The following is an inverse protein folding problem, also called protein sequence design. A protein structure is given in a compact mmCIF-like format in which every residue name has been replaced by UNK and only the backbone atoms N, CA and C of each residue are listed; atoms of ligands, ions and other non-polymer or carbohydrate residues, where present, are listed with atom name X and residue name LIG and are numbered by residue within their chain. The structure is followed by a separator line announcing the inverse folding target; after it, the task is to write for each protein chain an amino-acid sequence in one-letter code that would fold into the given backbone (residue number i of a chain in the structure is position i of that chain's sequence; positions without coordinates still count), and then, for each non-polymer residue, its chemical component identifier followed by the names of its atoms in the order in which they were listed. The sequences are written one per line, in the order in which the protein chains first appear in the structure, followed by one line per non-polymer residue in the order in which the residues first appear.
data_IF_301964179232
#
_entry.id   IF_301964179232
#
_cell.length_a   1.000
_cell.length_b   1.000
_cell.length_c   1.000
_cell.angle_alpha   90.00
_cell.angle_beta   90.00
_cell.angle_gamma   90.00
#
_symmetry.space_group_name_H-M   'P 1'
#
loop_
_entity.id
_entity.type
_entity.pdbx_description
1 polymer ?
#
# COMPACT_ATOMS: atom_id res chain seq x y z
N UNK A 1 -43.79 18.34 25.74
CA UNK A 1 -42.52 19.08 26.22
C UNK A 1 -41.01 18.39 26.45
N UNK A 2 -41.15 17.64 25.48
CA UNK A 2 -39.65 17.34 24.90
C UNK A 2 -38.35 18.56 25.66
N UNK A 3 -37.51 17.59 26.27
CA UNK A 3 -36.69 19.10 26.69
C UNK A 3 -34.96 18.28 26.65
N UNK A 4 -34.07 19.20 25.86
CA UNK A 4 -32.69 18.96 25.63
C UNK A 4 -32.78 17.87 24.15
N UNK A 5 -32.20 17.67 23.77
CA UNK A 5 -31.85 17.17 22.86
C UNK A 5 -31.89 15.97 22.58
N UNK A 6 -32.64 15.25 21.78
CA UNK A 6 -33.41 14.05 21.23
C UNK A 6 -33.21 13.61 19.69
N UNK A 7 -33.34 12.40 19.10
CA UNK A 7 -33.44 12.11 17.92
C UNK A 7 -34.60 11.37 17.63
N UNK A 8 -35.68 11.55 16.62
CA UNK A 8 -36.56 10.63 16.11
C UNK A 8 -36.48 9.96 14.69
N UNK A 9 -36.56 8.78 15.01
CA UNK A 9 -35.71 7.90 13.84
C UNK A 9 -37.61 7.16 13.55
N UNK A 10 -36.73 7.13 12.04
CA UNK A 10 -38.11 7.01 10.77
C UNK A 10 -37.34 5.72 10.15
N UNK A 11 -38.72 5.08 9.45
CA UNK A 11 -38.12 4.56 8.19
C UNK A 11 -39.01 5.27 6.85
N UNK A 12 -38.43 5.05 5.81
CA UNK A 12 -38.78 5.27 4.46
C UNK A 12 -39.07 4.93 3.43
N UNK A 13 -40.35 4.33 2.90
CA UNK A 13 -40.30 3.37 1.80
C UNK A 13 -40.14 4.08 0.31
N UNK A 14 -40.07 3.36 -0.11
CA UNK A 14 -39.92 3.47 -1.83
C UNK A 14 -40.61 4.34 -2.55
N UNK A 15 -41.82 4.60 -1.57
CA UNK A 15 -43.02 5.93 -1.95
C UNK A 15 -43.13 6.53 -1.40
N UNK A 16 -41.97 7.14 0.01
CA UNK A 16 -41.62 8.38 0.42
C UNK A 16 -42.47 8.20 1.78
N UNK A 17 -43.31 7.13 1.70
CA UNK A 17 -43.79 7.16 3.01
C UNK A 17 -42.94 6.78 4.56
N UNK A 18 -43.28 7.42 5.52
CA UNK A 18 -42.62 7.69 6.54
C UNK A 18 -42.96 6.96 7.77
N UNK A 19 -42.77 6.27 8.80
CA UNK A 19 -43.07 5.69 9.24
C UNK A 19 -42.19 5.85 10.69
N UNK A 20 -42.73 6.51 11.92
CA UNK A 20 -42.29 6.55 13.31
C UNK A 20 -41.33 4.89 13.77
N UNK A 21 -40.41 4.73 14.13
CA UNK A 21 -39.54 3.77 14.99
C UNK A 21 -39.37 4.24 16.75
N UNK A 22 -38.64 5.15 16.80
CA UNK A 22 -38.09 5.07 17.71
C UNK A 22 -37.70 6.91 18.33
N UNK A 23 -37.59 6.87 19.65
CA UNK A 23 -36.81 8.38 20.04
C UNK A 23 -36.19 7.84 20.79
N UNK A 24 -34.70 8.55 20.32
CA UNK A 24 -33.77 8.38 21.13
C UNK A 24 -33.38 9.76 22.32
N UNK A 25 -33.72 9.91 23.29
CA UNK A 25 -33.78 10.59 24.47
C UNK A 25 -32.63 11.26 25.26
N UNK A 26 -31.57 11.08 23.98
CA UNK A 26 -30.06 11.73 24.69
C UNK A 26 -29.45 11.73 23.18
N UNK A 27 -28.40 12.67 22.87
CA UNK A 27 -27.43 12.49 22.01
C UNK A 27 -26.96 11.45 21.19
N UNK A 28 -26.72 11.33 20.14
CA UNK A 28 -26.29 10.27 19.20
C UNK A 28 -24.53 10.25 19.04
N UNK A 29 -24.28 8.93 18.19
CA UNK A 29 -22.72 8.94 18.43
C UNK A 29 -22.64 9.97 16.79
N UNK A 30 -23.05 9.68 16.06
CA UNK A 30 -23.64 10.31 14.56
C UNK A 30 -23.31 12.25 14.78
N UNK A 31 -24.22 12.43 16.26
CA UNK A 31 -24.22 13.99 15.79
C UNK A 31 -23.62 14.88 15.37
N UNK A 32 -22.04 14.14 15.19
CA UNK A 32 -21.21 15.44 14.52
C UNK A 32 -20.77 15.41 13.30
N UNK A 33 -22.47 14.39 12.41
CA UNK A 33 -22.75 15.10 10.68
C UNK A 33 -23.69 16.40 10.83
N UNK A 34 -24.66 16.16 11.87
CA UNK A 34 -25.38 17.31 11.96
C UNK A 34 -24.67 18.98 11.94
N UNK A 35 -23.76 18.83 13.30
CA UNK A 35 -23.08 20.24 13.33
C UNK A 35 -22.25 20.16 12.60
N UNK A 36 -21.81 19.39 11.75
CA UNK A 36 -20.86 19.47 10.25
C UNK A 36 -21.47 20.61 9.42
N UNK A 37 -22.85 20.67 9.06
CA UNK A 37 -23.29 20.62 8.24
C UNK A 37 -24.71 22.36 8.45
N UNK A 38 -24.90 22.28 9.73
CA UNK A 38 -25.59 23.49 10.41
C UNK A 38 -24.87 24.12 10.97
N UNK A 39 -23.30 23.86 11.76
CA UNK A 39 -22.56 25.06 11.99
C UNK A 39 -23.05 25.14 13.80
N UNK A 40 -24.15 24.20 14.10
CA UNK A 40 -24.42 24.35 15.70
C UNK A 40 -23.81 23.56 16.68
N UNK A 41 -23.64 23.97 17.66
CA UNK A 41 -22.70 22.35 18.75
C UNK A 41 -23.79 22.03 19.36
N UNK A 42 -24.32 20.87 19.30
CA UNK A 42 -25.02 20.41 19.88
C UNK A 42 -25.12 19.84 21.56
N UNK A 43 -23.56 19.46 21.83
CA UNK A 43 -23.09 19.42 23.12
C UNK A 43 -22.94 20.38 23.97
N UNK A 44 -22.74 21.75 23.25
CA UNK A 44 -22.82 23.37 23.56
C UNK A 44 -24.04 23.92 24.07
N UNK A 45 -24.89 23.31 23.34
CA UNK A 45 -26.42 24.10 23.36
C UNK A 45 -26.91 22.62 24.28
N UNK A 46 -26.66 21.28 24.75
CA UNK A 46 -27.06 20.38 25.53
C UNK A 46 -27.00 21.23 26.93
N UNK A 47 -25.71 21.65 27.24
CA UNK A 47 -25.45 21.96 28.28
C UNK A 47 -26.30 23.50 28.78
N UNK A 48 -26.30 24.34 27.89
CA UNK A 48 -26.56 25.68 27.99
C UNK A 48 -28.16 25.22 28.17
N UNK A 49 -28.76 24.22 27.29
CA UNK A 49 -30.51 24.15 28.03
C UNK A 49 -30.15 23.50 29.56
N UNK A 50 -29.56 22.96 29.95
CA UNK A 50 -29.45 22.59 31.29
C UNK A 50 -29.52 23.09 32.26
N UNK A 51 -28.56 24.71 31.80
CA UNK A 51 -28.48 25.59 32.58
C UNK A 51 -29.83 26.73 33.27
N UNK A 52 -30.69 26.25 31.89
CA UNK A 52 -32.26 27.09 32.03
C UNK A 52 -32.22 28.04 30.83
N UNK A 53 -31.24 27.97 29.97
CA UNK A 53 -31.32 28.95 28.39
C UNK A 53 -31.98 28.59 27.55
N UNK A 54 -32.78 29.84 26.76
CA UNK A 54 -33.76 29.98 25.75
C UNK A 54 -32.83 29.37 24.88
N UNK A 55 -33.76 28.58 23.73
CA UNK A 55 -32.71 28.46 22.76
C UNK A 55 -32.69 29.42 21.66
N UNK A 56 -33.41 30.79 21.90
CA UNK A 56 -33.12 31.70 21.01
C UNK A 56 -32.14 32.82 21.84
N UNK A 57 -31.88 32.70 22.82
CA UNK A 57 -31.40 33.82 23.52
C UNK A 57 -30.00 34.09 23.28
N UNK A 58 -29.55 35.03 23.88
CA UNK A 58 -27.94 35.42 22.97
C UNK A 58 -26.25 34.22 23.92
N UNK A 59 -27.24 33.25 24.42
CA UNK A 59 -26.27 32.81 25.16
C UNK A 59 -25.94 31.01 24.39
N UNK A 60 -27.45 30.78 23.62
CA UNK A 60 -27.53 29.50 22.63
C UNK A 60 -26.78 30.31 21.55
N UNK A 61 -28.35 31.25 21.00
CA UNK A 61 -28.11 31.94 19.73
C UNK A 61 -28.57 30.96 18.90
N UNK A 62 -29.84 29.92 19.06
CA UNK A 62 -29.94 29.49 17.97
C UNK A 62 -30.72 29.84 17.08
N UNK A 63 -30.55 30.42 15.97
CA UNK A 63 -31.89 30.72 14.75
C UNK A 63 -33.03 30.19 14.97
N UNK A 64 -34.02 30.81 14.80
CA UNK A 64 -35.30 30.68 14.10
C UNK A 64 -35.65 29.42 12.91
N UNK A 65 -36.52 28.95 13.24
CA UNK A 65 -36.67 27.61 12.52
C UNK A 65 -36.33 27.57 10.85
N UNK A 66 -36.70 28.43 10.36
CA UNK A 66 -36.67 29.44 9.38
C UNK A 66 -35.59 29.86 8.53
N UNK A 67 -34.24 29.80 9.70
CA UNK A 67 -33.16 30.44 9.21
C UNK A 67 -31.95 29.26 9.59
N UNK A 68 -32.51 27.97 10.07
CA UNK A 68 -31.62 27.12 10.44
C UNK A 68 -30.86 26.84 8.61
N UNK A 69 -29.62 26.49 8.59
CA UNK A 69 -29.36 26.74 7.09
C UNK A 69 -28.47 25.23 6.82
N UNK A 70 -28.49 24.44 6.05
CA UNK A 70 -28.12 23.26 5.62
C UNK A 70 -26.83 23.71 4.40
N UNK A 71 -25.37 23.67 4.98
CA UNK A 71 -24.09 23.70 4.30
C UNK A 71 -23.67 22.30 4.04
N UNK A 72 -23.50 21.78 2.48
CA UNK A 72 -23.19 20.88 1.49
C UNK A 72 -23.32 19.22 2.78
N UNK A 73 -22.95 18.24 2.89
CA UNK A 73 -22.77 17.19 2.84
C UNK A 73 -21.94 16.88 4.09
N UNK A 74 -22.10 15.92 4.85
CA UNK A 74 -20.86 15.08 6.04
C UNK A 74 -21.44 13.55 5.89
N UNK A 75 -20.16 12.98 6.20
CA UNK A 75 -20.60 11.82 5.68
C UNK A 75 -19.06 11.34 7.50
N UNK A 76 -19.91 10.60 8.41
CA UNK A 76 -19.39 9.75 9.78
C UNK A 76 -19.12 8.07 9.11
N UNK A 77 -17.43 7.94 9.19
CA UNK A 77 -17.06 6.23 9.26
C UNK A 77 -17.10 6.35 10.74
N UNK A 78 -16.71 5.43 11.80
CA UNK A 78 -16.36 4.75 12.65
C UNK A 78 -15.22 3.90 12.79
N UNK A 79 -14.20 4.03 12.79
CA UNK A 79 -12.62 3.27 12.88
C UNK A 79 -12.99 2.06 14.53
N UNK A 80 -12.76 0.62 13.69
CA UNK A 80 -13.23 -0.62 15.10
C UNK A 80 -11.86 -0.68 15.06
N UNK A 81 -11.66 -1.94 15.90
CA UNK A 81 -11.12 -3.03 16.11
C UNK A 81 -11.30 -4.32 15.33
N UNK A 82 -12.88 -3.99 14.77
CA UNK A 82 -13.57 -5.10 13.72
C UNK A 82 -12.84 -5.43 12.82
N UNK A 83 -12.27 -7.06 12.44
CA UNK A 83 -11.58 -7.74 11.25
C UNK A 83 -12.73 -8.22 10.44
N UNK A 84 -13.22 -7.18 9.64
CA UNK A 84 -14.56 -7.64 8.48
C UNK A 84 -13.69 -8.70 7.56
N UNK A 85 -12.68 -9.30 7.90
CA UNK A 85 -11.97 -11.10 7.56
C UNK A 85 -12.59 -11.92 8.18
N UNK A 86 -12.90 -11.44 9.32
CA UNK A 86 -13.08 -12.71 10.98
C UNK A 86 -14.31 -12.14 11.87
N UNK A 87 -15.75 -12.12 10.15
CA UNK A 87 -16.54 -12.19 10.73
C UNK A 87 -17.05 -10.83 11.83
N UNK A 88 -16.29 -9.79 11.69
CA UNK A 88 -16.02 -8.46 12.67
C UNK A 88 -15.60 -8.66 13.76
N UNK A 89 -15.39 -9.90 14.30
CA UNK A 89 -14.61 -10.10 15.52
C UNK A 89 -13.99 -8.85 15.89
N UNK A 90 -14.04 -8.02 17.24
CA UNK A 90 -13.01 -7.17 17.89
C UNK A 90 -11.25 -7.53 17.66
N UNK A 91 -10.89 -7.45 17.30
CA UNK A 91 -8.97 -7.63 17.68
C UNK A 91 -8.64 -6.89 18.83
N UNK A 92 -8.03 -7.44 19.68
CA UNK A 92 -7.21 -6.74 20.90
C UNK A 92 -6.08 -6.59 21.04
N UNK A 93 -5.54 -5.73 21.73
CA UNK A 93 -3.75 -5.68 21.97
C UNK A 93 -3.31 -4.51 21.92
N UNK A 94 -2.30 -4.43 21.60
CA UNK A 94 -1.43 -2.67 21.93
C UNK A 94 -1.55 -2.15 20.54
N UNK A 95 -2.09 -1.50 20.39
CA UNK A 95 -1.57 -0.11 19.35
C UNK A 95 0.02 0.59 19.22
N UNK A 96 0.49 -0.59 18.18
CA UNK A 96 2.05 -0.15 18.09
C UNK A 96 2.41 1.18 17.29
N UNK A 97 1.66 1.33 16.32
CA UNK A 97 1.68 3.08 15.85
C UNK A 97 0.23 3.62 15.29
N UNK A 98 -0.40 4.60 16.06
CA UNK A 98 -1.37 5.33 15.45
C UNK A 98 -0.61 6.94 15.23
N UNK A 99 -1.37 7.06 13.59
CA UNK A 99 -1.20 8.19 12.79
C UNK A 99 -2.36 8.78 12.39
N UNK A 100 -3.51 9.35 12.90
CA UNK A 100 -4.22 9.77 12.50
C UNK A 100 -4.03 11.14 11.01
N UNK A 101 -5.38 10.78 10.37
CA UNK A 101 -5.43 11.86 8.99
C UNK A 101 -6.27 13.20 9.40
N UNK A 102 -5.67 14.15 8.75
CA UNK A 102 -5.75 15.93 9.16
C UNK A 102 -5.98 16.65 7.70
N UNK A 103 -6.72 17.66 8.04
CA UNK A 103 -6.71 18.71 7.01
C UNK A 103 -8.41 19.22 6.42
N UNK A 104 -8.76 20.33 5.96
CA UNK A 104 -9.59 20.96 5.65
C UNK A 104 -10.73 20.00 5.50
N UNK A 105 -12.03 19.75 6.19
CA UNK A 105 -13.54 19.10 6.47
C UNK A 105 -12.89 17.87 6.55
N UNK A 106 -12.21 17.76 7.56
CA UNK A 106 -12.14 16.81 8.33
C UNK A 106 -11.94 16.69 9.65
N UNK A 107 -13.04 16.50 10.47
CA UNK A 107 -13.12 16.52 12.02
C UNK A 107 -12.91 14.87 12.43
N UNK A 108 -12.30 14.94 13.54
CA UNK A 108 -12.13 13.53 14.48
C UNK A 108 -12.33 13.74 15.27
N UNK A 109 -12.88 12.43 16.37
CA UNK A 109 -13.67 12.19 17.31
C UNK A 109 -13.38 10.92 17.87
N UNK A 110 -11.55 11.42 18.52
CA UNK A 110 -10.90 10.04 19.06
C UNK A 110 -11.66 9.45 20.27
N UNK A 111 -11.42 8.00 20.28
CA UNK A 111 -12.00 7.35 21.25
C UNK A 111 -10.32 7.19 22.40
N UNK A 112 -10.67 6.13 23.61
CA UNK A 112 -9.56 5.97 24.45
C UNK A 112 -8.02 5.13 23.43
N UNK A 113 -7.80 5.85 21.96
CA UNK A 113 -6.79 5.30 21.08
C UNK A 113 -4.96 6.33 21.25
N UNK A 114 -4.33 5.86 21.54
CA UNK A 114 -3.12 6.27 21.31
C UNK A 114 -1.67 5.27 21.28
N UNK A 115 -0.33 5.90 21.40
CA UNK A 115 -0.08 4.74 20.73
C UNK A 115 0.76 4.11 22.30
N UNK A 116 0.58 2.86 22.05
CA UNK A 116 0.93 2.13 23.03
C UNK A 116 -0.67 2.03 23.97
N UNK A 117 -1.03 1.98 24.09
CA UNK A 117 -2.27 1.71 24.42
C UNK A 117 -2.59 0.54 24.31
N UNK A 118 -3.19 -0.35 25.02
CA UNK A 118 -3.66 -1.68 25.07
C UNK A 118 -5.02 -1.89 24.90
N UNK A 119 -6.08 -2.26 23.60
CA UNK A 119 -7.41 -2.33 23.70
C UNK A 119 -7.40 -2.96 24.34
N UNK A 120 -8.96 -2.66 25.10
CA UNK A 120 -9.80 -3.93 26.44
C UNK A 120 -10.39 -4.61 25.16
N UNK A 121 -11.11 -5.92 25.89
CA UNK A 121 -12.08 -6.98 24.86
C UNK A 121 -13.21 -6.51 26.11
N UNK A 122 -13.41 -5.52 26.68
CA UNK A 122 -14.83 -5.23 27.61
C UNK A 122 -15.49 -4.36 27.48
N UNK A 123 -15.07 -3.05 26.49
CA UNK A 123 -15.85 -1.99 26.08
C UNK A 123 -15.83 -1.93 24.74
N UNK A 124 -16.43 -1.22 23.82
CA UNK A 124 -17.10 -1.08 22.27
C UNK A 124 -15.87 -0.96 21.75
N UNK A 125 -15.10 -1.09 20.41
CA UNK A 125 -14.32 -1.42 19.75
C UNK A 125 -13.95 -0.12 19.00
N UNK A 126 -14.47 0.94 19.29
CA UNK A 126 -14.59 2.02 18.71
C UNK A 126 -12.95 2.61 18.76
N UNK A 127 -12.54 2.88 17.99
CA UNK A 127 -11.00 3.97 17.64
C UNK A 127 -10.91 5.16 17.87
N UNK A 128 -11.73 5.73 16.54
CA UNK A 128 -11.84 7.34 16.05
C UNK A 128 -13.25 7.31 15.42
N UNK A 129 -13.88 8.44 15.69
CA UNK A 129 -14.75 8.78 14.73
C UNK A 129 -14.36 9.50 13.92
N UNK A 130 -14.22 9.87 12.24
CA UNK A 130 -14.01 9.84 11.30
C UNK A 130 -14.84 10.56 10.26
N UNK A 131 -15.11 12.28 10.64
CA UNK A 131 -16.15 12.94 10.25
C UNK A 131 -15.42 13.96 8.81
N UNK A 132 -16.14 13.78 7.26
CA UNK A 132 -15.61 14.67 6.54
C UNK A 132 -17.02 15.33 6.22
N UNK A 133 -16.60 16.71 5.70
CA UNK A 133 -17.71 17.76 4.91
C UNK A 133 -16.66 18.56 4.15
N UNK A 134 -18.10 18.33 3.20
CA UNK A 134 -17.96 18.88 1.84
C UNK A 134 -19.14 19.21 1.35
N UNK A 135 -18.88 20.63 0.17
CA UNK A 135 -19.74 21.25 -0.72
C UNK A 135 -20.92 19.96 -1.42
N UNK A 136 -20.14 18.76 -1.85
CA UNK A 136 -20.68 17.63 -2.31
C UNK A 136 -20.82 16.51 -1.87
N UNK A 137 -21.29 15.35 -1.66
CA UNK A 137 -21.89 13.64 -1.11
C UNK A 137 -20.04 13.35 -1.76
N UNK A 138 -19.97 13.47 -3.30
CA UNK A 138 -18.82 13.08 -3.95
C UNK A 138 -17.11 13.78 -3.27
N UNK A 139 -17.35 14.79 -3.13
CA UNK A 139 -15.95 15.81 -2.02
C UNK A 139 -16.26 15.08 -0.57
N UNK A 140 -17.06 15.01 -0.31
CA UNK A 140 -17.36 14.14 1.11
C UNK A 140 -16.78 12.93 1.39
N UNK A 141 -16.93 12.37 0.38
CA UNK A 141 -16.46 10.74 -0.07
C UNK A 141 -14.86 10.49 -0.06
N UNK A 142 -14.77 11.65 -1.13
CA UNK A 142 -13.03 11.83 -1.85
C UNK A 142 -11.90 11.89 -0.20
N UNK A 143 -12.81 13.40 0.66
CA UNK A 143 -12.23 13.58 1.54
C UNK A 143 -11.85 12.46 2.71
N UNK A 144 -13.09 11.86 2.81
CA UNK A 144 -12.90 10.60 3.76
C UNK A 144 -12.08 9.79 3.00
N UNK A 145 -11.98 8.78 1.95
CA UNK A 145 -11.36 7.85 1.32
C UNK A 145 -9.78 8.02 1.52
N UNK A 146 -9.23 9.63 1.77
CA UNK A 146 -8.01 10.48 1.58
C UNK A 146 -7.63 10.19 2.82
N UNK A 147 -8.44 10.69 3.69
CA UNK A 147 -8.55 10.69 5.49
C UNK A 147 -8.29 8.63 5.70
N UNK A 148 -9.12 8.06 5.68
CA UNK A 148 -8.51 6.81 5.55
C UNK A 148 -7.94 5.83 5.27
N UNK A 149 -6.76 6.01 3.96
CA UNK A 149 -6.13 6.02 3.47
C UNK A 149 -4.88 6.25 4.09
N UNK A 150 -4.79 7.56 4.60
CA UNK A 150 -3.94 8.32 5.15
C UNK A 150 -3.48 7.71 6.73
N UNK A 151 -4.73 7.13 7.44
CA UNK A 151 -4.76 6.47 8.87
C UNK A 151 -3.15 5.16 8.58
N UNK A 152 -2.40 5.28 9.49
CA UNK A 152 -2.02 4.14 9.83
C UNK A 152 -2.18 3.63 11.57
N UNK A 153 -2.80 2.40 11.99
CA UNK A 153 -3.15 2.27 13.02
C UNK A 153 -1.99 0.35 12.27
N UNK A 154 -1.21 -0.01 13.40
CA UNK A 154 -0.68 -0.93 13.70
C UNK A 154 -0.58 -1.96 15.14
N UNK A 155 -0.65 -2.80 15.12
CA UNK A 155 -1.30 -3.80 16.09
C UNK A 155 -2.43 -4.42 16.41
N UNK A 156 -2.90 -3.53 15.73
CA UNK A 156 -4.60 -4.26 15.83
C UNK A 156 -5.00 -4.36 14.53
N UNK A 157 -5.82 -4.93 14.27
CA UNK A 157 -6.79 -5.09 13.09
C UNK A 157 -7.99 -3.71 12.72
N UNK A 158 -8.46 -3.43 11.84
CA UNK A 158 -9.61 -2.15 11.48
C UNK A 158 -10.48 -3.24 10.81
N UNK A 159 -11.53 -2.09 10.90
CA UNK A 159 -12.55 -2.27 9.80
C UNK A 159 -12.29 -1.43 8.53
N UNK A 160 -11.07 -0.56 8.30
CA UNK A 160 -10.88 0.68 7.40
C UNK A 160 -11.18 0.37 6.06
N UNK A 161 -10.72 -1.04 5.84
CA UNK A 161 -10.75 -1.84 4.10
C UNK A 161 -12.58 -1.26 3.89
N UNK A 162 -13.07 -2.50 4.88
CA UNK A 162 -14.64 -2.13 4.87
C UNK A 162 -15.14 -1.37 4.42
N UNK A 163 -15.39 -0.14 5.31
CA UNK A 163 -15.69 1.34 5.37
C UNK A 163 -14.67 2.00 3.67
N UNK A 164 -13.76 1.52 3.39
CA UNK A 164 -13.26 1.95 2.03
C UNK A 164 -14.28 1.75 0.81
N UNK A 165 -14.43 0.49 0.79
CA UNK A 165 -15.04 0.21 0.18
C UNK A 165 -16.71 0.60 0.02
N UNK A 166 -17.24 0.65 0.88
CA UNK A 166 -18.62 1.20 0.93
C UNK A 166 -18.41 3.00 0.76
N UNK A 167 -17.78 3.43 1.09
CA UNK A 167 -17.79 4.79 0.79
C UNK A 167 -17.45 5.43 -1.60
N UNK A 168 -16.76 3.85 -1.70
CA UNK A 168 -16.27 4.05 -3.06
C UNK A 168 -17.34 3.33 -4.23
N UNK A 169 -18.65 2.78 -3.11
CA UNK A 169 -19.54 2.12 -4.07
C UNK A 169 -20.12 3.07 -4.82
N UNK A 170 -20.64 2.89 -5.99
CA UNK A 170 -21.19 3.68 -6.99
C UNK A 170 -22.88 3.85 -6.23
N UNK A 171 -23.33 3.16 -5.86
CA UNK A 171 -24.98 3.57 -5.04
C UNK A 171 -24.76 4.17 -3.84
N UNK A 172 -23.83 3.86 -3.34
CA UNK A 172 -23.29 5.05 -1.87
C UNK A 172 -23.36 6.51 -2.32
N UNK A 173 -22.46 6.50 -3.39
CA UNK A 173 -22.24 7.84 -3.70
C UNK A 173 -23.43 8.78 -4.35
N UNK A 174 -24.06 7.85 -5.08
CA UNK A 174 -25.59 8.50 -5.62
C UNK A 174 -26.42 8.58 -4.39
N UNK A 175 -26.32 8.13 -2.97
CA UNK A 175 -27.60 8.30 -2.05
C UNK A 175 -28.53 7.59 -2.14
N UNK A 176 -28.29 6.07 -2.68
CA UNK A 176 -29.56 5.05 -3.27
C UNK A 176 -29.72 4.00 -1.96
N UNK A 177 -28.12 3.91 -0.87
CA UNK A 177 -28.48 2.92 -0.05
C UNK A 177 -29.30 2.80 0.64
N UNK A 178 -29.94 1.54 0.45
CA UNK A 178 -30.66 0.68 1.27
C UNK A 178 -30.47 0.76 2.94
N UNK A 179 -31.70 0.17 3.66
CA UNK A 179 -31.25 -0.94 4.93
C UNK A 179 -30.42 -2.66 4.27
N UNK A 180 -31.30 -2.29 3.19
CA UNK A 180 -30.45 -3.92 2.29
C UNK A 180 -28.87 -3.68 1.50
N UNK A 181 -28.83 -2.52 1.67
CA UNK A 181 -27.44 -2.10 1.00
C UNK A 181 -26.09 -3.25 1.01
N UNK A 182 -25.68 -3.38 2.11
CA UNK A 182 -24.63 -5.14 2.71
C UNK A 182 -24.94 -5.96 1.97
N UNK A 183 -26.44 -6.62 2.18
CA UNK A 183 -26.90 -7.70 1.40
C UNK A 183 -26.95 -7.95 -0.10
N UNK A 184 -27.21 -6.69 -0.23
CA UNK A 184 -27.26 -6.85 -1.95
C UNK A 184 -25.76 -6.70 -2.77
N UNK A 185 -24.83 -6.33 -1.88
CA UNK A 185 -23.64 -5.85 -2.13
C UNK A 185 -22.32 -6.58 -1.77
N UNK A 186 -22.17 -8.00 -2.04
CA UNK A 186 -21.66 -8.89 -1.05
C UNK A 186 -19.80 -8.59 -1.59
N UNK A 187 -19.67 -7.87 -2.52
CA UNK A 187 -18.59 -7.21 -3.28
C UNK A 187 -17.92 -6.61 -2.58
N UNK A 188 -18.38 -5.67 -1.25
CA UNK A 188 -18.13 -4.91 -0.31
C UNK A 188 -17.15 -5.59 0.48
N UNK A 189 -17.32 -7.28 0.51
CA UNK A 189 -16.89 -7.99 1.38
C UNK A 189 -15.19 -8.60 0.94
N UNK A 190 -14.83 -8.09 -0.45
CA UNK A 190 -13.83 -8.24 -1.02
C UNK A 190 -12.42 -7.79 -1.00
N UNK A 191 -11.46 -7.67 -0.34
CA UNK A 191 -10.18 -7.45 0.39
C UNK A 191 -8.55 -7.37 -0.69
N UNK A 192 -8.19 -6.16 -1.05
CA UNK A 192 -6.90 -6.35 -1.39
C UNK A 192 -6.03 -6.60 -0.72
N UNK A 193 -4.85 -7.61 -0.09
CA UNK A 193 -4.25 -7.76 0.96
C UNK A 193 -3.10 -6.56 0.66
N UNK A 194 -2.92 -5.76 1.48
CA UNK A 194 -1.91 -4.46 1.59
C UNK A 194 -0.50 -5.57 1.88
N UNK A 195 0.40 -4.79 0.97
CA UNK A 195 1.76 -5.25 0.92
C UNK A 195 2.55 -5.28 2.15
N UNK A 196 2.48 -4.32 2.96
CA UNK A 196 2.85 -3.57 4.02
C UNK A 196 4.38 -3.83 3.99
N UNK A 197 4.53 -2.96 2.91
CA UNK A 197 6.01 -3.11 2.88
C UNK A 197 6.90 -2.37 3.75
N UNK A 198 6.76 -1.35 4.27
CA UNK A 198 7.34 -0.38 5.29
C UNK A 198 7.98 -1.12 6.60
N UNK A 199 6.96 -2.25 7.56
CA UNK A 199 6.68 -3.13 8.17
C UNK A 199 7.68 -4.15 8.30
N UNK A 200 7.69 -4.93 6.71
CA UNK A 200 8.42 -6.22 6.72
C UNK A 200 9.78 -5.58 6.50
N UNK A 201 10.54 -4.65 5.75
CA UNK A 201 11.64 -4.00 5.56
C UNK A 201 12.07 -3.86 7.38
N UNK A 202 11.53 -2.90 7.65
CA UNK A 202 11.66 -2.96 9.51
C UNK A 202 12.02 -4.32 10.01
N UNK A 203 11.37 -5.47 9.96
CA UNK A 203 11.02 -6.28 10.70
C UNK A 203 13.04 -6.93 10.35
N UNK A 204 13.24 -7.17 8.95
CA UNK A 204 14.29 -7.51 8.22
C UNK A 204 15.28 -7.16 8.71
N UNK A 205 15.38 -5.47 9.20
CA UNK A 205 16.78 -4.86 9.62
C UNK A 205 16.44 -5.36 11.03
N UNK A 206 15.37 -5.13 11.70
CA UNK A 206 15.75 -5.84 13.02
C UNK A 206 16.10 -7.07 13.35
N UNK A 207 15.44 -8.03 12.60
CA UNK A 207 15.87 -9.33 12.91
C UNK A 207 17.99 -9.81 12.31
N UNK A 208 18.03 -8.70 11.25
CA UNK A 208 19.76 -8.87 10.86
C UNK A 208 20.47 -8.48 12.09
N UNK A 209 19.76 -6.77 12.27
CA UNK A 209 20.66 -6.70 13.48
C UNK A 209 20.84 -6.98 15.09
N UNK A 210 19.82 -7.78 15.55
CA UNK A 210 19.97 -8.10 16.55
C UNK A 210 20.29 -9.71 16.73
N UNK A 211 19.80 -10.95 15.81
CA UNK A 211 19.88 -11.94 15.18
C UNK A 211 21.30 -12.57 14.90
N UNK A 212 21.88 -11.03 13.83
CA UNK A 212 22.53 -11.67 12.63
C UNK A 212 22.69 -12.18 11.47
N UNK A 213 22.89 -11.92 10.15
CA UNK A 213 22.86 -12.59 9.21
C UNK A 213 23.56 -14.11 9.24
N UNK A 214 22.49 -15.33 8.42
CA UNK A 214 23.01 -16.60 8.76
C UNK A 214 24.20 -17.19 8.40
N UNK A 215 24.42 -16.44 7.18
CA UNK A 215 25.41 -16.74 6.21
C UNK A 215 27.00 -15.86 6.44
N UNK A 216 26.65 -15.04 7.37
CA UNK A 216 27.85 -13.81 8.08
C UNK A 216 27.91 -14.59 9.18
N UNK A 217 29.15 -15.60 9.45
CA UNK A 217 29.22 -16.15 11.03
C UNK A 217 30.34 -14.97 11.52
N UNK A 218 31.11 -14.31 10.97
CA UNK A 218 31.92 -13.32 11.72
C UNK A 218 32.00 -11.66 11.81
N UNK A 219 31.00 -11.20 11.13
CA UNK A 219 30.40 -9.92 10.91
C UNK A 219 32.18 -9.25 11.15
N UNK A 220 32.65 -7.76 10.59
CA UNK A 220 33.79 -6.99 10.82
C UNK A 220 32.70 -5.89 11.57
N UNK A 221 32.50 -5.84 12.71
CA UNK A 221 31.20 -4.30 13.12
C UNK A 221 32.15 -3.18 12.66
N UNK A 222 33.62 -2.98 12.33
CA UNK A 222 34.16 -1.63 12.06
C UNK A 222 34.76 -1.59 10.88
N UNK A 223 34.08 -2.40 9.68
CA UNK A 223 34.24 -2.47 8.52
C UNK A 223 33.61 -1.01 7.90
N UNK A 224 33.95 -0.43 7.93
CA UNK A 224 33.68 0.92 6.72
C UNK A 224 33.37 0.43 5.06
N UNK A 225 32.29 0.39 5.13
CA UNK A 225 32.27 0.22 3.43
C UNK A 225 31.94 1.42 2.67
N UNK A 226 33.30 1.83 1.66
CA UNK A 226 33.09 2.77 1.08
C UNK A 226 32.20 2.48 -0.21
N UNK A 227 31.43 3.97 -0.82
CA UNK A 227 30.72 4.17 -1.65
C UNK A 227 31.59 3.74 -2.90
N UNK A 228 31.00 2.77 -3.77
CA UNK A 228 31.44 2.15 -5.21
C UNK A 228 30.99 3.62 -6.47
N UNK A 229 33.03 3.71 -6.50
CA UNK A 229 32.87 4.55 -7.85
C UNK A 229 32.11 3.99 -9.00
N UNK A 230 30.75 4.31 -9.55
CA UNK A 230 29.96 4.42 -10.99
C UNK A 230 30.82 4.64 -11.32
N UNK A 231 30.81 3.73 -13.16
CA UNK A 231 31.13 4.46 -14.08
C UNK A 231 30.31 5.44 -14.88
N UNK A 232 30.67 6.33 -15.94
CA UNK A 232 30.04 7.34 -16.12
C UNK A 232 28.99 6.63 -17.22
N UNK A 233 27.75 6.95 -17.14
CA UNK A 233 26.48 6.48 -17.91
C UNK A 233 25.80 7.69 -18.15
N UNK A 234 25.73 8.04 -19.75
CA UNK A 234 24.30 8.79 -19.90
C UNK A 234 23.66 8.27 -20.41
N UNK A 235 22.58 8.60 -19.62
CA UNK A 235 20.52 7.98 -20.14
C UNK A 235 20.32 9.07 -20.89
N UNK A 236 20.36 9.70 -21.31
CA UNK A 236 19.95 10.38 -22.77
C UNK A 236 20.16 9.68 -24.13
N UNK A 237 21.73 9.83 -24.10
CA UNK A 237 22.32 9.19 -24.99
C UNK A 237 22.26 7.61 -25.88
N UNK A 238 21.97 7.57 -26.88
CA UNK A 238 21.57 6.58 -27.40
C UNK A 238 22.58 5.44 -26.84
N UNK A 239 21.77 4.02 -26.90
CA UNK A 239 23.13 2.75 -26.84
C UNK A 239 23.56 2.38 -27.82
N UNK A 240 24.55 2.35 -28.58
CA UNK A 240 25.07 1.71 -29.49
C UNK A 240 24.87 0.39 -29.94
N UNK A 241 24.16 0.10 -31.38
CA UNK A 241 23.88 -1.01 -31.47
C UNK A 241 25.09 -2.16 -31.60
N UNK A 242 24.75 -3.27 -31.40
CA UNK A 242 25.87 -4.58 -30.92
C UNK A 242 25.33 -6.01 -31.23
N UNK A 243 26.20 -6.87 -30.62
CA UNK A 243 25.42 -8.06 -30.83
C UNK A 243 24.27 -8.55 -31.50
N UNK A 244 23.30 -8.04 -30.22
CA UNK A 244 21.97 -8.88 -30.35
C UNK A 244 21.07 -8.18 -31.19
N UNK A 245 21.52 -6.46 -32.15
CA UNK A 245 20.94 -6.27 -33.18
C UNK A 245 21.45 -7.18 -34.17
N UNK A 246 23.00 -7.28 -34.49
CA UNK A 246 23.13 -8.41 -35.54
C UNK A 246 22.21 -9.59 -35.30
N UNK A 247 22.33 -10.46 -34.22
CA UNK A 247 21.45 -11.37 -34.00
C UNK A 247 20.07 -10.84 -34.90
N UNK A 248 19.79 -10.01 -34.00
CA UNK A 248 18.01 -9.92 -34.47
C UNK A 248 18.12 -9.28 -36.05
N UNK A 249 18.51 -8.96 -36.71
CA UNK A 249 18.91 -8.67 -38.51
C UNK A 249 19.20 -9.90 -39.15
N UNK A 250 20.30 -10.90 -38.91
CA UNK A 250 20.89 -11.86 -39.63
C UNK A 250 20.16 -13.34 -39.29
N UNK A 251 19.67 -13.77 -38.00
CA UNK A 251 19.17 -14.91 -37.51
C UNK A 251 20.52 -15.54 -36.75
N UNK A 252 20.28 -16.85 -36.07
CA UNK A 252 21.31 -17.71 -35.44
C UNK A 252 22.16 -18.28 -36.03
N UNK A 253 22.04 -18.63 -37.42
CA UNK A 253 22.76 -19.60 -38.30
C UNK A 253 23.56 -18.57 -39.51
N UNK A 254 22.77 -17.47 -39.77
CA UNK A 254 24.05 -16.47 -40.73
C UNK A 254 24.54 -15.58 -39.55
N UNK A 255 24.50 -15.96 -38.18
CA UNK A 255 25.25 -14.98 -36.89
C UNK A 255 26.35 -16.25 -36.67
N UNK A 256 26.04 -16.87 -36.77
CA UNK A 256 27.53 -18.51 -37.00
C UNK A 256 28.37 -18.19 -37.95
N UNK A 257 27.59 -18.29 -39.33
CA UNK A 257 28.75 -17.83 -40.42
C UNK A 257 29.48 -16.82 -40.20
N UNK A 258 28.75 -15.86 -40.12
CA UNK A 258 29.22 -14.03 -40.12
C UNK A 258 30.38 -14.39 -38.67
N UNK A 259 30.71 -14.73 -38.16
CA UNK A 259 31.79 -15.21 -36.72
C UNK A 259 32.49 -15.93 -37.20
N UNK A 260 32.12 -17.28 -37.91
CA UNK A 260 33.86 -18.44 -38.56
C UNK A 260 34.44 -16.99 -40.12
N UNK A 261 33.78 -15.60 -40.33
CA UNK A 261 34.40 -15.44 -41.03
C UNK A 261 35.35 -14.15 -40.22
N UNK A 262 34.91 -13.73 -39.43
CA UNK A 262 35.57 -12.49 -38.64
C UNK A 262 36.50 -12.60 -37.91
N UNK A 263 37.77 -11.77 -38.23
CA UNK A 263 39.13 -12.00 -37.56
C UNK A 263 39.29 -11.45 -36.91
N UNK A 264 38.80 -11.08 -36.03
CA UNK A 264 39.32 -10.45 -34.31
C UNK A 264 38.27 -11.40 -33.28
N UNK A 265 39.30 -11.44 -32.14
CA UNK A 265 38.99 -12.15 -31.49
C UNK A 265 37.63 -11.70 -30.34
N UNK A 266 36.31 -12.40 -30.54
CA UNK A 266 35.27 -11.99 -29.75
C UNK A 266 35.45 -13.03 -28.40
N UNK A 267 35.01 -12.22 -27.36
CA UNK A 267 34.88 -12.30 -25.83
C UNK A 267 33.62 -12.63 -25.25
N UNK A 268 33.41 -13.22 -24.12
CA UNK A 268 31.75 -13.06 -23.70
C UNK A 268 32.67 -12.53 -22.17
N UNK A 269 31.60 -11.68 -21.87
CA UNK A 269 32.21 -11.14 -20.25
C UNK A 269 31.26 -12.27 -19.17
N UNK A 270 31.83 -12.91 -18.35
CA UNK A 270 31.61 -13.33 -17.42
C UNK A 270 31.14 -12.93 -16.07
N UNK A 271 31.31 -11.73 -15.87
CA UNK A 271 31.33 -10.94 -14.67
C UNK A 271 30.15 -10.76 -13.67
N UNK A 272 29.00 -11.43 -14.85
CA UNK A 272 27.67 -10.82 -13.64
C UNK A 272 27.25 -12.77 -13.92
N UNK A 273 28.11 -13.64 -13.83
CA UNK A 273 27.66 -14.95 -13.82
C UNK A 273 28.86 -16.05 -13.28
N UNK A 274 29.56 -16.67 -14.17
CA UNK A 274 30.43 -17.50 -13.63
C UNK A 274 31.86 -16.79 -12.64
N UNK A 275 32.14 -15.98 -12.53
CA UNK A 275 33.15 -14.68 -12.05
C UNK A 275 32.90 -15.15 -10.53
N UNK A 276 31.97 -14.14 -10.14
CA UNK A 276 30.89 -14.20 -8.85
C UNK A 276 30.59 -16.01 -8.17
N UNK A 277 30.41 -16.76 -9.53
CA UNK A 277 29.81 -18.18 -8.78
C UNK A 277 31.50 -19.06 -8.20
N UNK A 278 32.93 -18.55 -8.89
CA UNK A 278 33.57 -19.00 -8.50
C UNK A 278 34.34 -18.44 -7.32
N UNK A 279 33.98 -17.13 -7.28
CA UNK A 279 35.02 -16.28 -5.80
C UNK A 279 33.72 -15.87 -4.80
N UNK A 280 32.87 -15.69 -5.17
CA UNK A 280 32.11 -14.96 -4.32
C UNK A 280 30.62 -16.12 -4.02
N UNK A 281 31.07 -17.29 -3.75
CA UNK A 281 30.06 -18.31 -4.09
C UNK A 281 28.17 -17.83 -4.55
N UNK A 282 28.55 -17.05 -5.54
CA UNK A 282 27.15 -16.99 -6.06
C UNK A 282 26.35 -15.80 -5.49
N UNK A 283 27.03 -14.70 -4.45
CA UNK A 283 26.54 -14.23 -3.55
C UNK A 283 26.38 -12.39 -4.29
N UNK A 284 26.86 -12.28 -5.20
CA UNK A 284 26.45 -10.78 -5.72
C UNK A 284 25.21 -10.78 -6.66
N UNK A 285 24.61 -9.84 -6.04
CA UNK A 285 23.21 -9.61 -6.01
C UNK A 285 22.94 -8.23 -6.82
N UNK A 286 21.67 -8.55 -7.56
CA UNK A 286 21.30 -7.87 -8.54
C UNK A 286 21.28 -6.35 -8.25
N UNK A 287 21.21 -5.85 -7.23
CA UNK A 287 21.09 -4.69 -6.84
C UNK A 287 22.66 -3.60 -7.21
N UNK A 288 23.66 -4.76 -7.27
CA UNK A 288 24.86 -4.17 -7.24
C UNK A 288 25.45 -4.25 -8.91
N UNK A 289 25.14 -5.50 -9.79
CA UNK A 289 25.08 -5.51 -11.19
C UNK A 289 24.58 -4.29 -12.22
N UNK A 290 23.62 -4.48 -11.47
CA UNK A 290 22.24 -3.17 -12.03
C UNK A 290 22.91 -2.17 -12.33
N UNK A 291 23.75 -1.51 -10.66
CA UNK A 291 24.30 0.00 -11.16
C UNK A 291 25.46 -0.04 -12.47
N UNK A 292 25.81 -1.05 -12.83
CA UNK A 292 26.97 -0.62 -13.73
C UNK A 292 26.59 -1.33 -15.16
N UNK A 293 25.36 -2.27 -15.35
CA UNK A 293 24.90 -2.86 -16.65
C UNK A 293 24.67 -1.79 -17.47
N UNK A 294 24.38 -0.66 -17.68
CA UNK A 294 23.87 0.07 -18.55
C UNK A 294 24.95 0.61 -18.95
N UNK A 295 26.26 1.42 -18.28
CA UNK A 295 27.39 1.91 -18.30
C UNK A 295 28.25 0.97 -19.19
N UNK A 296 28.47 -0.38 -19.05
CA UNK A 296 28.98 -1.31 -19.50
C UNK A 296 28.45 -1.45 -21.25
N UNK A 297 27.17 -1.54 -21.29
CA UNK A 297 26.38 -1.55 -22.44
C UNK A 297 26.74 -0.22 -23.40
N UNK A 298 26.59 0.32 -23.01
CA UNK A 298 27.08 1.69 -23.48
C UNK A 298 28.52 1.80 -23.80
N UNK A 299 29.64 1.33 -23.10
CA UNK A 299 30.86 1.89 -23.53
C UNK A 299 31.48 0.70 -23.94
N UNK A 300 31.37 -0.66 -23.98
CA UNK A 300 31.66 -1.72 -24.49
C UNK A 300 30.74 -2.85 -25.67
N UNK A 301 30.29 -1.99 -26.74
CA UNK A 301 29.22 -2.69 -27.69
C UNK A 301 29.43 -3.64 -28.17
N UNK A 302 31.25 -3.84 -28.21
CA UNK A 302 31.45 -4.94 -29.05
C UNK A 302 31.85 -6.09 -28.44
N UNK A 303 31.16 -6.04 -27.24
CA UNK A 303 31.38 -7.15 -26.25
C UNK A 303 30.22 -8.26 -27.13
N UNK A 304 30.94 -9.56 -27.23
CA UNK A 304 29.86 -10.57 -27.95
C UNK A 304 28.90 -10.90 -27.10
N UNK A 305 29.17 -11.54 -26.10
CA UNK A 305 27.89 -11.48 -25.26
C UNK A 305 28.18 -11.28 -23.68
N UNK A 306 27.24 -11.25 -23.02
CA UNK A 306 27.40 -10.84 -21.50
C UNK A 306 27.03 -12.41 -21.28
N UNK A 307 27.44 -13.06 -20.19
CA UNK A 307 26.62 -13.88 -19.21
C UNK A 307 26.53 -13.86 -17.91
N UNK A 308 24.88 -13.86 -18.02
CA UNK A 308 24.08 -13.19 -16.94
C UNK A 308 23.48 -14.46 -16.28
N UNK A 309 23.10 -15.47 -16.76
CA UNK A 309 22.22 -16.11 -16.15
C UNK A 309 22.61 -17.68 -15.92
N UNK A 310 21.80 -18.84 -15.72
CA UNK A 310 21.97 -20.12 -15.32
C UNK A 310 22.90 -20.32 -14.59
N UNK A 311 23.73 -21.85 -14.32
CA UNK A 311 24.40 -22.28 -13.42
C UNK A 311 23.35 -22.16 -11.79
N UNK A 312 24.39 -22.12 -11.51
CA UNK A 312 24.19 -21.87 -9.73
C UNK A 312 22.89 -20.53 -9.26
N UNK A 313 23.33 -19.69 -10.29
CA UNK A 313 22.59 -18.20 -10.20
C UNK A 313 20.88 -18.28 -9.87
N UNK A 314 20.41 -18.94 -10.66
CA UNK A 314 18.71 -19.35 -10.40
C UNK A 314 18.23 -19.86 -9.02
N UNK A 315 19.12 -20.77 -8.57
CA UNK A 315 18.94 -21.45 -7.15
C UNK A 315 18.86 -20.01 -6.13
N UNK A 316 20.98 -19.36 -6.36
CA UNK A 316 20.75 -18.73 -5.42
C UNK A 316 20.33 -17.40 -5.40
N UNK A 317 19.60 -16.88 -6.55
CA UNK A 317 19.06 -15.73 -6.34
C UNK A 317 18.16 -15.94 -5.27
N UNK A 318 17.01 -17.18 -5.36
CA UNK A 318 16.05 -17.45 -5.13
C UNK A 318 16.34 -17.81 -3.20
N UNK A 319 17.19 -18.99 -3.10
CA UNK A 319 17.62 -19.82 -1.97
C UNK A 319 18.25 -18.79 -0.82
N UNK A 320 18.89 -17.97 -1.56
CA UNK A 320 20.30 -17.13 -0.29
C UNK A 320 20.03 -15.93 -0.59
N UNK A 321 19.75 -15.40 -1.50
CA UNK A 321 19.81 -13.42 -1.99
C UNK A 321 18.35 -13.17 -2.01
N UNK A 322 17.04 -14.28 -1.95
CA UNK A 322 15.46 -13.65 -1.41
C UNK A 322 15.08 -12.47 -2.75
N UNK A 323 15.89 -13.06 -3.98
CA UNK A 323 15.61 -12.62 -5.00
C UNK A 323 14.70 -13.22 -6.13
N UNK A 324 14.48 -12.97 -7.36
CA UNK A 324 13.91 -13.55 -8.21
C UNK A 324 14.60 -13.18 -9.69
N UNK A 325 15.28 -14.49 -9.96
CA UNK A 325 16.34 -14.45 -11.18
C UNK A 325 15.70 -14.02 -12.31
N UNK A 326 13.96 -14.31 -12.44
CA UNK A 326 13.36 -14.20 -13.55
C UNK A 326 13.52 -12.21 -13.81
N UNK A 327 13.08 -11.68 -12.68
CA UNK A 327 13.38 -10.23 -12.45
C UNK A 327 14.65 -9.73 -12.81
N UNK A 328 15.66 -10.37 -12.18
CA UNK A 328 16.71 -10.03 -12.72
C UNK A 328 17.37 -9.84 -13.74
N UNK A 329 16.35 -11.22 -14.72
CA UNK A 329 17.02 -11.29 -16.45
C UNK A 329 16.29 -10.08 -16.87
N UNK A 330 14.94 -10.12 -17.11
CA UNK A 330 14.59 -8.58 -17.18
C UNK A 330 15.06 -7.49 -17.48
N UNK A 331 15.93 -7.30 -15.86
CA UNK A 331 16.23 -5.82 -15.64
C UNK A 331 17.78 -6.07 -16.66
N UNK A 332 17.96 -7.05 -16.33
CA UNK A 332 19.44 -6.81 -17.13
C UNK A 332 19.30 -6.72 -18.83
N UNK A 333 17.76 -7.05 -19.49
CA UNK A 333 17.37 -7.02 -20.85
C UNK A 333 17.37 -5.59 -20.97
N UNK A 334 16.29 -4.78 -20.08
CA UNK A 334 16.77 -3.42 -20.24
C UNK A 334 17.70 -3.13 -20.01
N UNK A 335 18.66 -2.88 -19.49
CA UNK A 335 19.85 -1.95 -19.09
C UNK A 335 20.57 -2.17 -19.98
N UNK A 336 20.78 -3.85 -20.93
CA UNK A 336 21.94 -3.93 -21.74
C UNK A 336 21.12 -4.43 -22.78
N UNK A 337 20.56 -3.29 -23.59
CA UNK A 337 19.76 -3.77 -24.46
C UNK A 337 20.25 -4.20 -26.07
N UNK A 338 21.66 -4.37 -25.91
CA UNK A 338 22.83 -4.09 -27.53
C UNK A 338 23.66 -5.21 -27.22
N UNK A 339 23.33 -6.08 -26.36
CA UNK A 339 24.66 -7.24 -26.28
C UNK A 339 23.45 -8.43 -25.87
N UNK A 340 24.11 -9.36 -26.40
CA UNK A 340 23.36 -10.78 -26.23
C UNK A 340 23.72 -11.42 -24.63
N UNK A 341 22.44 -11.84 -24.43
CA UNK A 341 22.78 -12.48 -22.87
C UNK A 341 22.78 -13.92 -23.29
N UNK A 342 23.74 -14.39 -22.43
CA UNK A 342 24.29 -15.72 -22.84
C UNK A 342 23.95 -16.33 -21.28
N UNK A 343 23.69 -17.46 -21.18
CA UNK A 343 22.99 -18.66 -20.10
C UNK A 343 24.04 -20.03 -19.97
N UNK A 344 24.30 -19.84 -18.83
CA UNK A 344 24.57 -21.92 -18.85
C UNK A 344 23.92 -22.52 -18.18
N UNK A 345 23.76 -23.65 -19.53
CA UNK A 345 22.13 -24.41 -19.41
C UNK A 345 22.95 -25.94 -19.43
N UNK A 346 22.35 -26.51 -18.76
CA UNK A 346 22.66 -28.26 -18.44
C UNK A 346 21.29 -29.00 -19.03
N UNK A 347 22.22 -29.69 -20.23
CA UNK A 347 21.51 -30.56 -21.50
C UNK A 347 20.26 -30.91 -20.83
N UNK A 348 20.28 -31.67 -19.56
CA UNK A 348 19.30 -32.68 -19.12
C UNK A 348 18.12 -32.18 -17.71
N UNK A 349 18.68 -30.89 -17.60
CA UNK A 349 17.67 -30.33 -16.54
C UNK A 349 17.71 -28.93 -16.23
N UNK A 350 18.05 -28.07 -17.03
CA UNK A 350 18.41 -26.50 -17.36
C UNK A 350 18.91 -26.33 -16.18
N UNK A 351 18.33 -25.70 -15.37
CA UNK A 351 18.88 -24.94 -13.76
C UNK A 351 18.57 -25.79 -12.79
N UNK A 352 17.96 -26.83 -12.99
CA UNK A 352 17.36 -27.33 -11.20
C UNK A 352 18.06 -28.71 -11.08
N UNK A 353 18.05 -29.35 -10.01
CA UNK A 353 18.62 -30.92 -8.89
C UNK A 353 18.03 -32.41 -9.71
N UNK A 354 17.29 -31.93 -9.98
CA UNK A 354 16.24 -33.26 -10.75
C UNK A 354 16.45 -33.72 -11.83
N UNK A 355 15.99 -34.72 -12.30
CA UNK A 355 15.50 -35.02 -13.76
C UNK A 355 14.21 -33.87 -14.06
N UNK A 356 14.11 -34.30 -15.14
CA UNK A 356 12.69 -33.25 -15.60
C UNK A 356 12.46 -34.16 -17.24
N UNK A 357 10.58 -34.10 -17.53
CA UNK A 357 10.62 -34.44 -19.14
C UNK A 357 10.75 -33.36 -19.67
N UNK A 358 10.84 -33.72 -21.25
CA UNK A 358 11.36 -33.02 -21.97
C UNK A 358 9.75 -31.83 -22.30
#
# INVERSE_FOLDING_TARGET
DYNNVGTVEFLVDQNGKVFFIEVNPRIQVEHTVTEMITGIDLVKTQIRIAQGHALHDEIIALPQQDKVRINGYAIQCRITTEDPENDFMPDYGTVLAYRSAEGFGIRLDEGSVYNGVKISPFFDSLLVKVTAHSTTVRDATHKLKRALNEFRIRGVKTNIRFLLNIIAHPEFIAGNATVNFLQQHPDIFTYKSSQDRGTKILKYLAEISVNGHPDVKHPDKNKLFEKPLLPPFDKDAAIPNGSKQLLEQLGPEALCEWLLKEKKIHYTDTTFRDAHQSLLATRVRSIDMLKVAGSFAQHFPQTFSMEVWGGATFDVCMRFLYEDPWKRLQQFRKAIPNILLQMLLRGANAVGYKAYPD
#
